data_IF_172668207082
#
_entry.id   IF_172668207082
#
_cell.length_a   1.000
_cell.length_b   1.000
_cell.length_c   1.000
_cell.angle_alpha   90.00
_cell.angle_beta   90.00
_cell.angle_gamma   90.00
#
_symmetry.space_group_name_H-M   'P 1'
#
loop_
_entity.id
_entity.type
_entity.pdbx_description
1 polymer ?
#
# COMPACT_ATOMS: atom_id res chain seq x y z
N UNK A 1 19.65 0.65 17.90
CA UNK A 1 19.95 -0.29 16.88
C UNK A 1 21.15 -0.36 16.62
N UNK A 2 21.77 -1.99 16.36
CA UNK A 2 22.45 -2.18 16.70
C UNK A 2 23.18 -3.12 15.67
N UNK A 3 23.28 -1.81 14.67
CA UNK A 3 23.97 -1.62 13.26
C UNK A 3 25.58 -1.32 13.40
N UNK A 4 26.43 -1.62 12.28
CA UNK A 4 27.70 -0.24 11.96
C UNK A 4 27.35 0.86 11.64
N UNK A 5 28.41 1.97 12.18
CA UNK A 5 27.76 3.19 11.95
C UNK A 5 28.26 3.68 10.92
N UNK A 6 28.36 3.12 10.06
CA UNK A 6 28.69 3.19 8.63
C UNK A 6 27.27 3.17 7.94
N UNK A 7 26.85 1.35 8.28
CA UNK A 7 25.28 1.35 7.74
C UNK A 7 24.22 2.43 8.24
N UNK A 8 24.83 3.34 9.97
CA UNK A 8 23.62 3.52 10.01
C UNK A 8 23.66 5.05 9.65
N UNK A 9 24.88 5.48 9.08
CA UNK A 9 25.00 6.86 8.70
C UNK A 9 24.88 6.94 7.07
N UNK A 10 24.73 5.88 6.20
CA UNK A 10 24.71 5.41 4.90
C UNK A 10 23.29 5.99 4.81
N UNK A 11 22.73 5.40 5.63
CA UNK A 11 20.82 5.11 5.41
C UNK A 11 20.35 6.88 6.09
N UNK A 12 20.60 6.72 7.09
CA UNK A 12 20.33 8.56 7.63
C UNK A 12 20.60 9.68 6.38
N UNK A 13 21.83 9.43 5.70
CA UNK A 13 21.99 10.34 5.19
C UNK A 13 21.39 9.86 3.35
N UNK A 14 20.50 9.01 2.67
CA UNK A 14 19.95 8.64 2.29
C UNK A 14 18.38 9.06 2.15
N UNK A 15 17.80 9.20 3.49
CA UNK A 15 16.81 9.78 4.00
C UNK A 15 16.51 10.98 4.06
N UNK A 16 17.79 11.38 4.79
CA UNK A 16 18.22 13.36 3.95
C UNK A 16 17.92 14.05 3.04
N UNK A 17 18.63 13.06 2.28
CA UNK A 17 18.76 13.31 0.51
C UNK A 17 17.59 13.54 0.10
N UNK A 18 16.66 12.81 0.61
CA UNK A 18 15.70 12.37 0.10
C UNK A 18 14.39 13.90 0.26
N UNK A 19 15.07 14.71 0.80
CA UNK A 19 14.76 16.57 1.21
C UNK A 19 15.16 17.60 0.75
N UNK A 20 15.70 17.34 -0.79
CA UNK A 20 16.41 18.39 -1.68
C UNK A 20 16.42 19.66 -0.77
N UNK A 21 15.40 20.23 -0.07
CA UNK A 21 15.28 21.46 0.87
C UNK A 21 16.01 21.73 1.78
N UNK A 22 15.80 20.59 2.68
CA UNK A 22 16.76 20.59 4.11
C UNK A 22 18.40 20.33 4.29
N UNK A 23 18.59 21.18 4.15
CA UNK A 23 19.95 21.76 4.67
C UNK A 23 20.91 21.56 6.02
N UNK A 24 20.10 22.19 6.80
CA UNK A 24 20.33 22.30 8.12
C UNK A 24 19.19 22.34 9.05
N UNK A 25 19.16 22.08 10.10
CA UNK A 25 18.17 22.31 11.58
C UNK A 25 18.46 23.64 12.24
N UNK A 26 17.40 24.25 12.34
CA UNK A 26 17.41 25.14 12.73
C UNK A 26 17.29 25.11 14.76
N UNK A 27 16.52 24.31 15.04
CA UNK A 27 16.49 24.52 16.55
C UNK A 27 16.94 23.03 17.25
N UNK A 28 17.00 23.10 18.10
CA UNK A 28 16.89 21.61 18.79
C UNK A 28 15.76 21.78 20.44
N UNK A 29 15.00 20.65 20.22
CA UNK A 29 14.02 20.70 21.55
C UNK A 29 14.23 19.48 22.06
N UNK A 30 13.71 19.41 23.46
CA UNK A 30 14.81 18.20 24.32
C UNK A 30 13.13 17.67 24.72
N UNK A 31 12.91 16.48 24.76
CA UNK A 31 12.01 15.62 25.11
C UNK A 31 12.19 14.51 25.51
N UNK A 32 11.28 13.26 25.75
CA UNK A 32 11.01 11.77 26.45
C UNK A 32 10.62 11.15 25.38
N UNK A 33 11.80 10.07 24.79
CA UNK A 33 11.17 9.11 24.33
C UNK A 33 9.92 8.17 25.21
N UNK A 34 9.27 7.42 24.33
CA UNK A 34 7.95 6.80 25.04
C UNK A 34 8.34 5.70 24.67
N UNK A 35 9.21 5.42 23.84
CA UNK A 35 9.32 3.92 23.13
C UNK A 35 10.55 3.08 23.25
N UNK A 36 11.51 3.28 22.65
CA UNK A 36 12.44 2.85 21.89
C UNK A 36 13.63 2.68 23.16
N UNK A 37 13.63 3.84 23.76
CA UNK A 37 14.40 4.15 25.16
C UNK A 37 13.91 4.48 26.00
N UNK A 38 12.76 4.20 26.49
CA UNK A 38 11.35 4.61 27.47
C UNK A 38 12.18 5.23 28.85
N UNK A 39 11.31 6.32 28.74
CA UNK A 39 12.00 7.35 30.00
C UNK A 39 13.37 8.00 29.73
N UNK A 40 14.17 7.93 28.39
CA UNK A 40 15.41 8.59 28.51
C UNK A 40 14.58 9.70 28.08
N UNK A 41 15.76 10.64 27.77
CA UNK A 41 15.63 12.34 27.51
C UNK A 41 16.66 12.22 25.85
N UNK A 42 16.00 12.78 25.11
CA UNK A 42 16.26 12.69 23.75
C UNK A 42 15.81 14.49 23.10
N UNK A 43 16.17 14.36 21.89
CA UNK A 43 16.43 15.75 21.30
C UNK A 43 15.55 15.31 20.10
N UNK A 44 15.00 16.31 19.47
CA UNK A 44 14.27 16.67 18.31
C UNK A 44 14.84 17.77 17.89
N UNK A 45 15.96 17.33 16.46
CA UNK A 45 16.47 18.47 15.21
C UNK A 45 15.44 19.13 14.85
N UNK A 46 14.58 20.28 14.64
CA UNK A 46 13.81 20.68 13.55
C UNK A 46 14.04 21.73 12.69
N UNK A 47 13.12 21.63 11.41
CA UNK A 47 13.75 22.73 10.46
C UNK A 47 11.78 22.94 10.32
N UNK A 48 12.57 24.37 9.37
CA UNK A 48 10.65 24.69 9.45
C UNK A 48 10.49 24.42 8.15
N UNK A 49 8.91 23.92 8.29
CA UNK A 49 8.04 22.85 7.31
C UNK A 49 8.58 21.94 6.81
N UNK A 50 9.80 21.08 7.48
CA UNK A 50 10.68 20.38 6.69
C UNK A 50 10.46 18.92 8.07
N UNK A 51 11.00 17.40 7.66
CA UNK A 51 11.13 16.06 8.62
C UNK A 51 11.72 17.11 10.13
N UNK A 52 11.83 16.50 10.60
CA UNK A 52 11.89 16.47 12.14
C UNK A 52 13.34 15.08 12.31
N UNK A 53 14.55 15.77 12.86
CA UNK A 53 15.12 14.36 13.38
C UNK A 53 15.60 14.18 14.82
N UNK A 54 14.44 12.99 15.17
CA UNK A 54 14.82 12.70 16.87
C UNK A 54 15.82 11.31 17.30
N UNK A 55 16.69 12.02 17.71
CA UNK A 55 18.02 11.40 18.58
C UNK A 55 17.89 11.03 19.90
N UNK A 56 18.64 10.10 19.75
CA UNK A 56 18.75 9.42 21.48
C UNK A 56 20.34 9.32 21.50
N UNK A 57 20.75 10.14 22.53
CA UNK A 57 22.34 10.34 22.89
C UNK A 57 22.49 8.98 23.79
N UNK A 58 23.50 8.10 23.70
CA UNK A 58 23.74 7.43 24.54
C UNK A 58 25.03 8.27 25.66
N UNK A 59 25.56 8.12 26.72
CA UNK A 59 26.08 8.95 27.71
C UNK A 59 26.95 8.32 28.51
N UNK A 60 27.87 7.74 28.74
CA UNK A 60 28.78 7.23 29.65
C UNK A 60 30.33 8.40 30.03
N UNK A 61 30.04 8.55 31.54
CA UNK A 61 31.35 9.42 31.84
C UNK A 61 31.30 10.44 31.23
N UNK A 62 30.09 11.07 31.24
CA UNK A 62 29.78 12.65 30.00
C UNK A 62 30.36 12.56 28.87
N UNK A 63 30.76 11.56 27.99
CA UNK A 63 30.81 11.54 26.65
C UNK A 63 29.74 10.78 26.30
N UNK A 64 29.60 10.81 24.84
CA UNK A 64 28.62 10.04 24.00
C UNK A 64 28.99 9.03 23.39
N UNK A 65 28.40 7.74 24.05
CA UNK A 65 28.96 6.82 23.52
C UNK A 65 28.49 5.97 22.34
N UNK A 66 27.02 6.19 21.80
CA UNK A 66 26.37 5.79 20.98
C UNK A 66 25.04 7.17 20.42
N UNK A 67 24.46 6.87 19.46
CA UNK A 67 23.67 7.10 19.25
C UNK A 67 22.49 7.13 18.36
N UNK A 68 21.29 7.05 18.39
CA UNK A 68 20.00 5.83 18.23
C UNK A 68 18.81 7.11 17.71
N UNK A 69 18.13 6.84 16.57
CA UNK A 69 16.99 7.13 15.69
C UNK A 69 15.85 7.15 17.24
N UNK A 70 15.33 8.03 17.39
CA UNK A 70 14.01 7.81 18.30
C UNK A 70 12.85 8.13 17.41
N UNK A 71 11.72 7.07 17.42
CA UNK A 71 10.68 6.93 16.81
C UNK A 71 9.87 7.43 17.43
N UNK A 72 9.67 7.87 18.71
CA UNK A 72 8.48 8.09 19.32
C UNK A 72 8.76 9.14 20.72
N UNK A 73 9.08 10.39 20.12
CA UNK A 73 10.15 11.34 20.96
C UNK A 73 8.64 12.06 21.72
N UNK A 74 8.39 12.09 22.93
CA UNK A 74 7.38 13.51 23.12
C UNK A 74 7.86 14.36 23.39
N UNK A 75 7.14 15.75 23.10
CA UNK A 75 7.66 17.31 23.54
C UNK A 75 6.52 17.31 24.65
N UNK A 76 6.71 18.52 25.28
CA UNK A 76 5.58 19.03 25.92
C UNK A 76 4.62 20.17 25.17
N UNK A 77 5.06 20.66 23.83
CA UNK A 77 5.04 21.51 23.22
C UNK A 77 5.19 21.21 21.86
N UNK A 78 4.43 19.82 20.96
CA UNK A 78 4.37 19.77 19.42
C UNK A 78 4.11 21.03 18.90
N UNK A 79 4.60 20.86 17.61
CA UNK A 79 4.32 21.71 16.29
C UNK A 79 2.94 20.84 15.59
N UNK A 80 1.90 21.66 15.18
CA UNK A 80 0.99 21.46 14.82
C UNK A 80 1.40 20.40 13.05
N UNK A 81 2.25 20.78 12.58
CA UNK A 81 3.06 20.10 11.17
C UNK A 81 4.40 19.22 11.40
N UNK A 82 4.39 18.74 12.41
CA UNK A 82 5.37 17.87 12.76
C UNK A 82 5.46 16.54 12.39
N UNK A 83 6.46 16.07 11.41
CA UNK A 83 7.14 15.06 10.98
C UNK A 83 8.13 14.72 11.14
N UNK A 84 8.68 12.99 11.03
CA UNK A 84 9.61 12.72 11.80
C UNK A 84 10.36 12.26 10.85
N UNK A 85 12.10 12.22 10.99
CA UNK A 85 12.34 11.33 9.57
C UNK A 85 12.41 9.51 10.30
N UNK A 86 12.23 8.77 9.56
CA UNK A 86 11.96 7.25 9.99
C UNK A 86 12.88 6.47 9.35
N UNK A 87 13.25 5.61 9.39
CA UNK A 87 13.95 4.51 8.80
C UNK A 87 14.27 3.43 9.92
N UNK A 88 14.40 2.11 9.62
CA UNK A 88 14.59 0.75 10.30
C UNK A 88 15.87 0.43 9.94
N UNK A 89 15.82 -1.14 10.07
CA UNK A 89 17.22 -1.68 9.39
C UNK A 89 16.54 -3.49 9.76
N UNK A 90 16.45 -4.07 8.61
CA UNK A 90 16.36 -5.49 8.95
C UNK A 90 17.58 -6.17 10.02
N UNK A 91 16.76 -7.13 10.23
CA UNK A 91 17.29 -8.39 11.34
C UNK A 91 19.04 -8.43 10.92
N UNK A 92 19.05 -8.90 9.50
CA UNK A 92 20.43 -9.32 9.10
C UNK A 92 21.14 -8.69 8.61
N UNK A 93 20.98 -7.13 9.29
CA UNK A 93 21.69 -5.84 8.87
C UNK A 93 22.54 -5.10 10.35
N UNK A 94 21.63 -6.27 11.23
CA UNK A 94 22.61 -6.13 12.71
C UNK A 94 23.71 -7.10 12.97
N UNK A 95 24.62 -6.16 13.74
CA UNK A 95 26.15 -6.55 13.99
C UNK A 95 26.27 -8.35 14.98
N UNK A 96 24.49 -8.31 15.31
CA UNK A 96 24.52 -9.89 16.45
C UNK A 96 23.84 -10.70 15.40
N UNK A 97 23.59 -10.07 14.03
CA UNK A 97 22.79 -11.30 13.85
C UNK A 97 23.41 -12.33 13.64
N UNK A 98 22.97 -13.59 13.38
CA UNK A 98 23.21 -15.24 13.13
C UNK A 98 22.38 -15.83 12.79
N UNK A 99 22.29 -16.11 11.08
CA UNK A 99 20.78 -17.04 10.61
C UNK A 99 20.87 -18.14 11.71
N UNK A 100 19.48 -18.48 11.67
CA UNK A 100 19.29 -19.80 12.06
C UNK A 100 19.07 -21.09 11.10
N UNK A 101 19.27 -22.29 11.49
CA UNK A 101 19.11 -23.20 10.15
C UNK A 101 17.26 -22.76 10.12
N UNK A 102 16.27 -22.18 10.49
CA UNK A 102 14.86 -21.66 9.98
C UNK A 102 14.74 -21.09 9.03
N UNK A 103 15.61 -19.97 9.42
CA UNK A 103 15.94 -18.50 8.70
C UNK A 103 16.82 -19.12 7.06
N UNK A 104 17.61 -19.96 7.30
CA UNK A 104 18.25 -20.37 6.02
C UNK A 104 17.36 -21.14 4.87
N UNK A 105 16.23 -22.05 6.04
CA UNK A 105 15.68 -22.65 5.06
C UNK A 105 14.72 -22.00 4.35
N UNK A 106 13.87 -21.11 4.66
CA UNK A 106 12.90 -20.20 4.22
C UNK A 106 13.45 -19.39 3.54
N UNK A 107 14.93 -19.07 3.42
CA UNK A 107 15.73 -18.14 2.78
C UNK A 107 15.73 -18.83 1.50
N UNK A 108 15.82 -20.48 1.27
CA UNK A 108 16.12 -21.27 0.15
C UNK A 108 14.62 -21.12 -0.51
N UNK A 109 13.54 -21.39 0.20
CA UNK A 109 11.83 -21.47 0.13
C UNK A 109 11.72 -20.14 -1.16
N UNK A 110 12.01 -19.18 -0.09
CA UNK A 110 11.48 -17.24 -0.92
C UNK A 110 12.28 -17.67 -2.23
N UNK A 111 13.96 -18.01 -2.41
CA UNK A 111 14.91 -17.99 -3.49
C UNK A 111 14.45 -18.58 -4.86
N UNK A 112 13.62 -20.34 -3.76
CA UNK A 112 12.93 -21.03 -5.37
C UNK A 112 11.71 -20.72 -5.75
N UNK A 113 11.35 -19.74 -4.62
CA UNK A 113 9.84 -19.12 -5.26
C UNK A 113 10.10 -18.15 -6.28
N UNK A 114 10.79 -16.97 -5.80
CA UNK A 114 11.55 -15.98 -6.75
C UNK A 114 11.83 -16.41 -7.98
N UNK A 115 12.99 -17.71 -8.33
CA UNK A 115 13.68 -17.74 -9.24
C UNK A 115 12.59 -18.46 -10.32
N UNK A 116 11.14 -19.35 -9.99
CA UNK A 116 10.20 -20.10 -10.66
C UNK A 116 9.76 -18.91 -11.01
N UNK A 117 9.51 -17.76 -10.52
CA UNK A 117 8.41 -16.45 -10.94
C UNK A 117 9.57 -15.87 -12.13
N UNK A 118 10.41 -15.91 -11.48
CA UNK A 118 11.58 -14.99 -13.23
C UNK A 118 11.59 -15.76 -14.33
N UNK A 119 11.70 -17.29 -13.97
CA UNK A 119 11.47 -18.12 -15.22
C UNK A 119 10.09 -18.30 -16.19
N UNK A 120 8.93 -17.16 -15.53
CA UNK A 120 7.61 -17.15 -16.50
C UNK A 120 8.22 -15.79 -17.42
N UNK A 121 8.79 -14.95 -17.02
CA UNK A 121 9.14 -14.12 -18.15
C UNK A 121 9.83 -14.01 -19.46
N UNK A 122 10.73 -15.34 -19.33
CA UNK A 122 11.08 -15.95 -20.69
C UNK A 122 10.22 -16.65 -21.76
N UNK A 123 8.88 -16.49 -21.20
CA UNK A 123 7.68 -17.04 -22.07
C UNK A 123 7.30 -16.01 -22.71
N UNK A 124 8.16 -14.76 -22.45
CA UNK A 124 7.55 -13.24 -23.39
C UNK A 124 6.03 -12.46 -23.04
N UNK A 125 4.88 -13.92 -23.49
CA UNK A 125 3.70 -13.77 -23.01
C UNK A 125 3.12 -14.75 -22.05
N UNK A 126 2.95 -14.94 -20.72
CA UNK A 126 2.76 -15.45 -19.97
C UNK A 126 1.29 -15.76 -19.81
N UNK A 127 0.77 -16.80 -20.04
CA UNK A 127 -0.49 -17.56 -19.48
C UNK A 127 -1.17 -17.47 -18.13
N UNK A 128 -2.08 -16.04 -18.16
CA UNK A 128 -2.48 -16.27 -16.26
C UNK A 128 -2.75 -17.97 -15.99
N UNK A 129 -2.88 -19.04 -16.53
CA UNK A 129 -3.06 -20.17 -15.61
C UNK A 129 -1.32 -20.44 -15.16
N UNK A 130 -0.34 -19.83 -15.38
CA UNK A 130 0.91 -20.67 -15.01
C UNK A 130 1.04 -19.55 -13.81
N UNK A 131 0.70 -17.92 -13.89
CA UNK A 131 0.66 -17.48 -13.08
C UNK A 131 -0.37 -17.62 -11.85
N UNK A 132 -1.51 -18.26 -12.16
CA UNK A 132 -2.63 -18.99 -11.02
C UNK A 132 -1.84 -19.75 -9.96
N UNK A 133 -0.86 -20.81 -11.38
CA UNK A 133 0.01 -22.15 -10.80
C UNK A 133 0.81 -21.58 -9.64
N UNK A 134 1.39 -21.17 -10.26
CA UNK A 134 2.94 -20.11 -9.14
C UNK A 134 2.29 -19.83 -7.88
N UNK A 135 1.13 -19.04 -7.66
CA UNK A 135 0.22 -18.44 -6.93
C UNK A 135 0.04 -19.41 -5.61
N UNK A 136 -0.73 -20.31 -6.45
CA UNK A 136 -1.27 -21.36 -5.65
C UNK A 136 -0.22 -22.30 -5.00
N UNK A 137 0.58 -22.66 -5.56
CA UNK A 137 1.90 -23.61 -5.04
C UNK A 137 2.61 -22.84 -4.01
N UNK A 138 2.67 -21.58 -4.08
CA UNK A 138 3.43 -20.44 -3.00
C UNK A 138 2.15 -19.97 -1.32
N UNK A 139 1.25 -20.61 -1.67
CA UNK A 139 0.42 -20.19 -0.68
C UNK A 139 0.64 -20.40 0.11
N UNK A 140 1.10 -21.26 1.28
CA UNK A 140 1.23 -21.93 2.33
C UNK A 140 2.67 -21.18 2.56
N UNK A 141 3.50 -20.89 1.79
CA UNK A 141 4.86 -20.22 2.36
C UNK A 141 4.11 -18.76 2.48
N UNK A 142 3.60 -17.77 1.83
CA UNK A 142 2.75 -16.66 2.04
C UNK A 142 1.94 -16.58 3.01
N UNK A 143 1.12 -17.47 3.64
CA UNK A 143 0.93 -17.64 4.75
C UNK A 143 2.00 -18.30 6.30
N UNK A 144 2.88 -18.89 5.90
CA UNK A 144 3.88 -18.88 7.06
C UNK A 144 4.38 -17.98 7.58
N UNK A 145 4.70 -17.03 6.30
CA UNK A 145 5.48 -15.51 6.40
C UNK A 145 4.89 -14.14 6.81
N UNK A 146 3.30 -14.31 6.50
CA UNK A 146 2.18 -13.33 6.43
C UNK A 146 2.68 -12.35 5.52
N UNK A 147 2.80 -13.03 4.39
CA UNK A 147 2.89 -12.08 2.89
C UNK A 147 1.63 -11.19 2.58
N UNK A 148 1.46 -9.90 1.94
CA UNK A 148 0.55 -9.54 1.85
C UNK A 148 -0.42 -9.00 3.33
N UNK A 149 0.29 -9.08 4.59
CA UNK A 149 -0.33 -8.34 5.34
C UNK A 149 0.12 -6.93 5.60
N UNK A 150 -0.57 -5.66 5.37
CA UNK A 150 -0.26 -5.01 6.02
C UNK A 150 0.29 -4.51 7.40
N UNK A 151 -0.20 -5.53 8.35
CA UNK A 151 -0.29 -4.81 9.89
C UNK A 151 1.45 -5.88 10.05
N UNK A 152 2.09 -6.56 9.26
CA UNK A 152 3.15 -7.36 9.55
C UNK A 152 4.26 -6.51 9.34
N UNK A 153 4.97 -5.80 9.99
CA UNK A 153 6.22 -5.45 9.58
C UNK A 153 7.01 -6.75 9.06
N UNK A 154 7.68 -6.29 8.20
CA UNK A 154 8.42 -7.24 7.50
C UNK A 154 10.29 -7.14 8.28
N UNK A 155 10.63 -8.65 8.91
CA UNK A 155 11.81 -8.38 9.70
C UNK A 155 12.90 -8.64 8.40
N UNK A 156 12.79 -9.23 7.75
CA UNK A 156 14.21 -9.66 6.72
C UNK A 156 13.95 -9.00 5.49
N UNK A 157 14.37 -8.35 4.73
CA UNK A 157 15.23 -7.49 3.60
C UNK A 157 14.92 -8.42 2.22
N UNK A 158 15.27 -9.93 2.38
CA UNK A 158 14.68 -10.95 1.74
C UNK A 158 13.27 -11.32 1.79
N UNK A 159 12.53 -10.94 2.29
CA UNK A 159 11.12 -11.53 2.82
C UNK A 159 10.66 -10.04 2.40
N UNK A 160 11.14 -9.10 1.93
CA UNK A 160 10.04 -7.98 1.48
C UNK A 160 10.16 -7.80 -0.45
N UNK A 161 11.15 -9.05 -1.07
CA UNK A 161 11.07 -8.94 -2.24
C UNK A 161 10.13 -10.17 -2.51
N UNK A 162 9.99 -10.69 -2.00
CA UNK A 162 8.80 -11.86 -2.35
C UNK A 162 7.52 -11.67 -2.01
N UNK A 163 7.52 -10.61 -0.86
CA UNK A 163 6.34 -9.63 -0.43
C UNK A 163 5.74 -8.80 -1.67
N UNK A 164 6.40 -8.19 -1.95
CA UNK A 164 6.38 -7.34 -2.96
C UNK A 164 5.78 -8.04 -4.56
N UNK A 165 6.17 -9.08 -4.78
CA UNK A 165 6.28 -10.01 -6.26
C UNK A 165 4.59 -11.01 -5.78
N UNK A 166 4.70 -11.60 -4.67
CA UNK A 166 3.28 -12.18 -4.30
C UNK A 166 1.76 -11.47 -4.15
N UNK A 167 2.34 -10.10 -3.16
CA UNK A 167 1.09 -8.95 -3.40
C UNK A 167 0.70 -8.70 -5.07
N UNK A 168 1.18 -8.13 -6.25
CA UNK A 168 1.17 -8.45 -7.27
C UNK A 168 0.34 -9.23 -7.84
N UNK A 169 0.93 -10.28 -7.63
CA UNK A 169 0.10 -11.72 -7.82
C UNK A 169 -0.88 -11.74 -6.94
N UNK A 170 -1.42 -11.33 -6.12
CA UNK A 170 -2.16 -11.65 -5.12
C UNK A 170 -3.52 -10.70 -5.89
N UNK A 171 -3.07 -9.78 -6.18
CA UNK A 171 -4.28 -8.60 -7.06
C UNK A 171 -4.48 -9.19 -8.12
N UNK A 172 -3.67 -9.60 -8.95
CA UNK A 172 -4.34 -10.10 -9.92
C UNK A 172 -5.06 -11.17 -10.30
N UNK A 173 -4.57 -12.12 -9.36
CA UNK A 173 -5.53 -13.21 -8.81
C UNK A 173 -6.79 -12.96 -7.92
N UNK A 174 -7.08 -12.56 -7.20
CA UNK A 174 -8.45 -11.46 -6.85
C UNK A 174 -9.26 -10.98 -7.61
N UNK A 175 -8.71 -10.02 -9.00
CA UNK A 175 -9.73 -9.96 -9.71
C UNK A 175 -9.84 -11.24 -10.61
N UNK A 176 -9.06 -11.98 -10.97
CA UNK A 176 -9.47 -13.00 -12.22
C UNK A 176 -10.61 -13.77 -11.00
N UNK A 177 -10.61 -14.58 -9.62
CA UNK A 177 -11.60 -15.05 -8.94
C UNK A 177 -12.88 -14.80 -8.87
N UNK A 178 -12.95 -13.19 -8.95
CA UNK A 178 -14.00 -12.78 -9.34
C UNK A 178 -14.48 -12.23 -10.80
N UNK A 179 -13.84 -12.87 -11.77
CA UNK A 179 -14.57 -12.76 -13.31
C UNK A 179 -16.02 -12.98 -13.46
N UNK A 180 -16.31 -14.21 -13.03
CA UNK A 180 -17.80 -14.67 -12.83
C UNK A 180 -18.79 -13.42 -12.65
N UNK A 181 -18.31 -13.21 -11.25
CA UNK A 181 -19.15 -11.99 -10.42
C UNK A 181 -19.44 -10.89 -11.70
N UNK A 182 -18.30 -10.03 -12.08
CA UNK A 182 -18.27 -9.30 -12.85
C UNK A 182 -18.90 -9.45 -14.43
N UNK A 183 -18.71 -10.46 -15.11
CA UNK A 183 -19.66 -10.69 -15.84
C UNK A 183 -21.10 -10.72 -15.85
N UNK A 184 -21.56 -11.53 -14.33
CA UNK A 184 -23.14 -11.06 -14.16
C UNK A 184 -23.18 -9.83 -13.77
N UNK A 185 -22.38 -8.75 -13.23
CA UNK A 185 -23.00 -7.43 -12.88
C UNK A 185 -22.97 -6.71 -14.32
N UNK A 186 -22.09 -6.77 -15.17
CA UNK A 186 -21.83 -6.52 -16.79
C UNK A 186 -23.06 -7.24 -17.71
N UNK A 187 -23.47 -7.91 -17.29
CA UNK A 187 -24.62 -8.45 -18.25
C UNK A 187 -26.40 -8.54 -17.66
N UNK A 188 -25.98 -7.59 -16.51
CA UNK A 188 -27.43 -7.14 -15.71
C UNK A 188 -27.33 -5.33 -16.62
N UNK A 189 -26.02 -4.68 -16.30
CA UNK A 189 -25.56 -3.47 -17.24
C UNK A 189 -25.92 -3.07 -18.35
N UNK A 190 -26.04 -4.07 -18.96
CA UNK A 190 -25.94 -3.90 -20.84
C UNK A 190 -27.23 -4.16 -21.17
N UNK A 191 -28.53 -4.21 -19.78
CA UNK A 191 -29.92 -4.18 -20.35
C UNK A 191 -30.41 -2.66 -19.88
N UNK A 192 -29.60 -2.26 -19.12
CA UNK A 192 -29.55 -0.68 -18.74
C UNK A 192 -29.86 0.37 -20.02
N UNK A 193 -30.85 1.02 -20.25
CA UNK A 193 -31.02 1.97 -21.48
C UNK A 193 -29.87 3.36 -20.63
N UNK A 194 -29.29 3.90 -21.67
CA UNK A 194 -28.28 5.00 -21.03
C UNK A 194 -29.12 6.28 -20.10
N UNK A 195 -30.28 6.56 -20.45
CA UNK A 195 -31.32 7.41 -20.09
C UNK A 195 -31.93 6.90 -18.81
N UNK A 196 -31.96 6.24 -18.06
CA UNK A 196 -32.27 5.53 -16.75
C UNK A 196 -31.22 5.68 -15.91
N UNK A 197 -31.03 7.10 -15.33
CA UNK A 197 -30.48 7.25 -14.27
C UNK A 197 -30.36 6.40 -13.00
N UNK A 198 -32.00 6.12 -12.56
CA UNK A 198 -32.25 5.48 -11.82
C UNK A 198 -31.76 4.03 -11.62
N UNK A 199 -31.83 3.23 -12.60
CA UNK A 199 -31.47 2.00 -12.89
C UNK A 199 -29.88 1.57 -12.37
N UNK A 200 -28.89 3.02 -13.26
CA UNK A 200 -27.51 2.80 -13.15
C UNK A 200 -27.57 3.13 -11.42
N UNK A 201 -28.36 3.89 -10.67
CA UNK A 201 -27.91 4.22 -9.73
C UNK A 201 -28.48 2.48 -8.68
N UNK A 202 -29.15 2.23 -9.15
CA UNK A 202 -29.35 0.81 -8.30
C UNK A 202 -28.35 -0.30 -8.53
N UNK A 203 -28.15 -0.24 -9.89
CA UNK A 203 -26.71 -1.06 -10.26
C UNK A 203 -25.64 -0.93 -9.70
N UNK A 204 -25.23 0.63 -9.16
CA UNK A 204 -23.92 1.44 -9.01
C UNK A 204 -24.33 0.51 -6.87
N UNK A 205 -25.19 0.45 -6.49
CA UNK A 205 -25.59 0.19 -5.04
C UNK A 205 -25.45 -1.21 -5.08
N UNK A 206 -26.10 -1.80 -5.38
CA UNK A 206 -25.69 -3.33 -5.88
C UNK A 206 -24.41 -3.84 -5.60
N UNK A 207 -23.71 -3.24 -6.50
CA UNK A 207 -22.07 -3.54 -7.04
C UNK A 207 -21.06 -2.61 -5.79
N UNK A 208 -21.98 -1.96 -4.90
CA UNK A 208 -20.39 -1.53 -4.46
C UNK A 208 -19.37 -2.11 -3.64
N UNK A 209 -19.73 -3.30 -2.90
CA UNK A 209 -18.66 -3.71 -2.26
C UNK A 209 -18.15 -4.90 -3.56
N UNK A 210 -18.21 -5.04 -5.07
CA UNK A 210 -17.14 -5.46 -5.49
C UNK A 210 -16.04 -4.90 -5.97
N UNK A 211 -15.14 -4.91 -5.36
CA UNK A 211 -13.95 -3.97 -5.44
C UNK A 211 -13.07 -5.01 -5.96
N UNK A 212 -12.59 -4.45 -7.24
CA UNK A 212 -11.34 -4.91 -7.91
C UNK A 212 -9.98 -4.20 -7.84
N UNK A 213 -8.70 -4.44 -8.10
CA UNK A 213 -7.77 -3.94 -7.93
C UNK A 213 -7.18 -3.33 -9.22
N UNK A 214 -6.78 -2.21 -9.22
CA UNK A 214 -6.27 -1.65 -11.21
C UNK A 214 -5.26 -2.23 -10.98
N UNK A 215 -5.02 -2.67 -12.21
CA UNK A 215 -3.81 -3.68 -12.63
C UNK A 215 -3.12 -2.43 -14.06
N UNK A 216 -2.00 -2.66 -13.93
CA UNK A 216 -1.38 -2.17 -15.57
C UNK A 216 -1.60 -2.83 -16.98
N UNK A 217 -2.30 -1.94 -17.39
CA UNK A 217 -3.00 -2.19 -18.80
C UNK A 217 -1.90 -2.22 -19.79
N UNK A 218 -1.76 -3.32 -20.84
CA UNK A 218 -0.73 -2.81 -21.79
C UNK A 218 -1.22 -2.12 -22.97
N UNK A 219 -0.81 -1.58 -24.23
CA UNK A 219 -1.63 -0.88 -25.27
C UNK A 219 -2.30 -1.85 -25.86
N UNK A 220 -3.81 -1.29 -26.02
CA UNK A 220 -4.86 -1.79 -26.38
C UNK A 220 -5.60 -3.05 -25.93
N UNK A 221 -4.93 -3.23 -24.71
CA UNK A 221 -5.73 -4.36 -23.30
C UNK A 221 -6.97 -4.89 -23.71
N UNK A 222 -7.78 -3.53 -24.19
CA UNK A 222 -9.06 -3.96 -24.40
C UNK A 222 -9.81 -4.71 -25.87
N UNK A 223 -8.55 -5.21 -26.66
CA UNK A 223 -8.63 -5.78 -27.90
C UNK A 223 -7.57 -7.34 -27.37
N UNK A 224 -6.53 -7.32 -26.81
CA UNK A 224 -5.60 -8.02 -26.91
C UNK A 224 -5.93 -9.10 -25.48
N UNK A 225 -6.07 -8.53 -24.18
CA UNK A 225 -6.37 -8.17 -22.88
C UNK A 225 -5.24 -9.28 -22.17
N UNK A 226 -4.28 -7.85 -22.80
CA UNK A 226 -2.78 -8.49 -21.77
C UNK A 226 -2.66 -6.85 -20.85
N UNK A 227 -2.06 -7.46 -19.92
CA UNK A 227 -1.98 -6.65 -18.77
C UNK A 227 -0.46 -6.80 -18.55
N UNK A 228 -0.06 -6.08 -17.79
CA UNK A 228 1.58 -6.08 -16.83
C UNK A 228 1.13 -6.06 -15.78
N UNK A 229 1.75 -6.68 -15.06
CA UNK A 229 1.98 -7.27 -13.79
C UNK A 229 3.41 -6.70 -13.02
N UNK A 230 2.95 -5.63 -12.52
CA UNK A 230 4.15 -4.63 -12.12
C UNK A 230 5.29 -5.71 -11.09
N UNK A 231 5.94 -6.00 -11.33
CA UNK A 231 6.62 -7.07 -10.70
C UNK A 231 8.63 -6.49 -11.12
N UNK A 232 9.35 -7.51 -10.48
CA UNK A 232 10.91 -7.28 -10.79
C UNK A 232 11.44 -9.06 -11.26
N UNK A 233 11.26 -9.29 -12.34
CA UNK A 233 11.01 -8.57 -13.40
C UNK A 233 9.46 -8.23 -14.02
N UNK A 234 9.22 -7.41 -14.75
CA UNK A 234 7.39 -7.03 -14.98
C UNK A 234 7.20 -8.56 -15.81
N UNK A 235 5.86 -9.08 -15.76
CA UNK A 235 5.32 -9.93 -16.86
C UNK A 235 4.30 -9.15 -17.84
N UNK A 236 4.10 -9.82 -18.93
CA UNK A 236 2.97 -9.51 -20.12
C UNK A 236 2.45 -10.56 -19.82
N UNK A 237 1.35 -10.30 -19.30
CA UNK A 237 0.13 -11.90 -18.90
C UNK A 237 -0.78 -11.39 -19.76
N UNK A 238 -1.07 -12.83 -20.57
CA UNK A 238 -2.39 -13.54 -21.26
C UNK A 238 -3.66 -13.02 -20.32
N UNK A 239 -4.88 -12.43 -20.36
CA UNK A 239 -6.13 -12.50 -19.22
C UNK A 239 -7.07 -12.44 -20.44
N UNK A 240 -6.71 -12.82 -21.72
CA UNK A 240 -8.01 -12.57 -22.84
C UNK A 240 -9.04 -13.33 -22.25
N UNK A 241 -8.94 -14.10 -21.99
CA UNK A 241 -10.11 -15.10 -21.23
C UNK A 241 -11.29 -14.39 -19.96
N UNK A 242 -10.18 -13.31 -19.16
CA UNK A 242 -11.34 -12.86 -17.60
C UNK A 242 -10.81 -11.29 -17.89
N UNK A 243 -11.58 -10.83 -18.76
CA UNK A 243 -11.16 -9.40 -18.79
C UNK A 243 -12.58 -8.68 -18.33
N UNK A 244 -13.81 -8.89 -18.05
CA UNK A 244 -15.22 -8.64 -17.33
C UNK A 244 -14.58 -7.92 -16.09
N UNK A 245 -13.71 -8.22 -15.32
CA UNK A 245 -13.76 -7.87 -13.56
C UNK A 245 -12.67 -6.09 -14.14
N UNK A 246 -12.29 -6.04 -15.57
CA UNK A 246 -11.57 -4.66 -15.45
C UNK A 246 -12.37 -4.21 -16.47
N UNK A 247 -13.46 -4.07 -17.49
CA UNK A 247 -14.31 -3.53 -17.85
C UNK A 247 -15.49 -3.30 -16.80
N UNK A 248 -15.63 -3.84 -16.15
CA UNK A 248 -16.67 -3.66 -14.82
C UNK A 248 -16.19 -2.06 -13.43
N UNK A 249 -14.95 -2.69 -13.42
CA UNK A 249 -13.65 -1.51 -12.50
C UNK A 249 -13.97 -0.23 -13.16
N UNK A 250 -13.60 0.22 -14.38
CA UNK A 250 -13.87 0.99 -15.18
C UNK A 250 -15.60 1.88 -15.14
N UNK A 251 -16.36 0.85 -15.76
CA UNK A 251 -17.81 1.11 -16.30
C UNK A 251 -18.41 1.63 -14.87
N UNK A 252 -18.01 0.65 -13.73
CA UNK A 252 -18.36 1.11 -12.45
C UNK A 252 -18.22 2.62 -12.19
N UNK A 253 -16.80 2.79 -12.29
CA UNK A 253 -16.02 4.10 -11.43
C UNK A 253 -16.52 5.41 -12.46
N UNK A 254 -16.80 5.13 -13.83
CA UNK A 254 -16.85 5.80 -14.76
C UNK A 254 -18.40 6.88 -13.99
N UNK A 255 -19.66 5.62 -13.76
CA UNK A 255 -20.57 6.05 -13.88
C UNK A 255 -20.87 6.77 -11.76
N UNK A 256 -19.97 5.83 -11.19
CA UNK A 256 -20.08 6.28 -9.52
C UNK A 256 -19.85 8.04 -10.23
N UNK A 257 -18.45 8.18 -10.26
CA UNK A 257 -17.68 9.43 -10.81
C UNK A 257 -18.87 10.30 -11.08
N UNK A 258 -19.59 10.43 -12.16
CA UNK A 258 -20.78 11.18 -13.06
C UNK A 258 -21.62 11.60 -11.97
N UNK A 259 -22.11 10.32 -11.06
CA UNK A 259 -23.72 10.54 -10.36
C UNK A 259 -22.70 11.40 -9.10
N UNK A 260 -21.89 11.07 -8.39
CA UNK A 260 -21.12 11.57 -7.46
C UNK A 260 -20.88 13.24 -7.49
N UNK A 261 -20.32 13.40 -8.69
CA UNK A 261 -19.70 15.01 -8.83
C UNK A 261 -21.60 15.17 -8.88
N UNK A 262 -22.30 14.69 -9.89
CA UNK A 262 -23.81 15.81 -10.32
C UNK A 262 -25.01 15.81 -8.99
N UNK A 263 -24.20 15.05 -7.70
CA UNK A 263 -24.93 14.98 -6.40
C UNK A 263 -23.97 15.67 -5.54
N UNK A 264 -23.29 16.24 -5.35
CA UNK A 264 -21.91 16.67 -4.63
C UNK A 264 -22.67 17.75 -3.59
N UNK A 265 -22.92 17.47 -2.26
CA UNK A 265 -23.25 18.29 -1.24
C UNK A 265 -23.03 19.59 -1.40
N UNK A 266 -23.55 20.42 -1.11
CA UNK A 266 -23.98 22.19 -1.22
C UNK A 266 -23.37 22.64 0.20
N UNK A 267 -22.82 23.32 0.57
CA UNK A 267 -22.20 24.21 1.57
C UNK A 267 -23.54 24.40 2.44
N UNK A 268 -25.07 23.86 1.91
CA UNK A 268 -26.05 24.15 3.01
C UNK A 268 -25.95 22.73 3.74
N UNK A 269 -26.05 21.71 3.08
CA UNK A 269 -25.72 20.22 3.53
C UNK A 269 -24.73 20.08 4.60
N UNK A 270 -23.89 20.80 4.36
CA UNK A 270 -22.43 20.84 5.61
C UNK A 270 -22.84 21.44 6.50
N UNK A 271 -23.18 22.42 6.59
CA UNK A 271 -23.99 23.62 7.45
C UNK A 271 -25.28 22.53 8.61
N UNK A 272 -26.40 21.71 7.52
CA UNK A 272 -26.69 20.99 8.24
C UNK A 272 -26.34 19.73 9.14
N UNK A 273 -25.08 19.47 8.73
CA UNK A 273 -24.69 17.75 9.21
C UNK A 273 -23.27 18.20 10.09
N UNK A 274 -23.20 19.32 10.99
CA UNK A 274 -22.14 19.45 11.72
C UNK A 274 -21.30 20.00 10.78
N UNK A 275 -20.82 20.40 10.25
CA UNK A 275 -19.91 20.48 9.31
C UNK A 275 -19.16 19.66 8.46
N UNK A 276 -19.68 18.40 8.40
CA UNK A 276 -19.07 16.89 7.51
C UNK A 276 -20.18 16.29 7.18
N UNK A 277 -19.96 15.67 5.86
CA UNK A 277 -21.00 14.82 5.22
C UNK A 277 -19.97 13.81 5.15
N UNK A 278 -20.89 12.24 4.84
CA UNK A 278 -20.16 10.92 4.71
C UNK A 278 -20.51 11.12 3.11
N UNK A 279 -18.83 10.78 2.65
CA UNK A 279 -18.35 10.70 1.22
C UNK A 279 -18.62 9.29 0.86
N UNK A 280 -20.02 9.37 0.37
CA UNK A 280 -20.54 7.96 -0.39
C UNK A 280 -21.78 8.52 -1.30
N UNK A 281 -22.16 7.26 -2.14
CA UNK A 281 -23.23 7.69 -2.88
C UNK A 281 -24.47 7.73 -2.69
N UNK A 282 -24.67 6.85 -1.52
CA UNK A 282 -26.06 6.57 -0.09
C UNK A 282 -26.14 8.06 0.49
N UNK A 283 -25.20 8.26 0.51
CA UNK A 283 -24.90 10.01 1.57
C UNK A 283 -25.77 11.11 0.60
N UNK A 284 -24.70 10.75 -0.41
CA UNK A 284 -24.96 12.55 -1.62
C UNK A 284 -26.81 12.11 -2.19
N UNK A 285 -26.92 10.93 -2.69
CA UNK A 285 -28.09 10.45 -2.94
C UNK A 285 -29.50 11.35 -1.63
N UNK A 286 -29.04 10.72 -0.60
CA UNK A 286 -30.32 11.06 0.95
C UNK A 286 -30.32 12.67 0.85
N UNK A 287 -29.12 13.52 0.73
CA UNK A 287 -28.87 14.89 1.29
C UNK A 287 -30.05 15.40 0.16
N UNK A 288 -29.59 14.92 -1.54
CA UNK A 288 -30.38 15.39 -2.54
C UNK A 288 -32.25 15.32 -2.92
N UNK A 289 -32.28 14.02 -1.66
CA UNK A 289 -33.57 13.31 -1.63
C UNK A 289 -34.30 12.53 -2.74
N UNK A 290 -32.85 12.12 -3.66
CA UNK A 290 -32.99 11.19 -4.65
C UNK A 290 -32.80 9.80 -4.57
N UNK A 291 -33.82 8.96 -5.37
CA UNK A 291 -33.80 8.03 -5.32
C UNK A 291 -34.18 6.76 -3.79
N UNK A 292 -34.78 7.49 -2.95
CA UNK A 292 -35.06 7.36 -1.71
C UNK A 292 -35.68 5.75 -1.52
N UNK A 293 -36.20 5.58 -2.13
CA UNK A 293 -36.54 4.21 -2.84
C UNK A 293 -35.80 2.92 -3.22
N UNK A 294 -34.27 2.81 -3.38
CA UNK A 294 -32.94 2.07 -3.39
C UNK A 294 -32.14 2.08 -1.77
N UNK A 295 -32.26 3.40 -0.91
CA UNK A 295 -31.63 3.55 0.00
C UNK A 295 -31.58 2.65 1.58
#
# INVERSE_FOLDING_TARGET
MDVSKELFLSTLKQKIDEYEDLKSYENVVEGTCNHCNKGCKAYKFKAKNLPSLPLYFEEKDGKVTDIYLCNDLKEDKPDEHDWDIHFSFYEEEKLAFKPSIEYLITLQRIEKAVDEFNNLEKMGLVPIEEVIYWYDKYKLLARELELDNPFVAIKYKAYKHINSLYSEVSNLIHNFKKNNLAKNALDIYHKITPENEKSIVKWLLENDNNYFFDLKKADNWEKTGFLILETNPNLLVDCSGYLDGFFLSEIYSNHLNEIMEKYQPTSEHFEQNGGSVECSLKSYLKLHNKYLDLL
#
